data_IF_101456423330
#
_entry.id   IF_101456423330
#
_cell.length_a   1.000
_cell.length_b   1.000
_cell.length_c   1.000
_cell.angle_alpha   90.00
_cell.angle_beta   90.00
_cell.angle_gamma   90.00
#
_symmetry.space_group_name_H-M   'P 1'
#
loop_
_entity.id
_entity.type
_entity.pdbx_description
1 polymer ?
#
# COMPACT_ATOMS: atom_id res chain seq x y z
N UNK A 1 47.68 48.67 -72.66
CA UNK A 1 46.23 48.73 -73.79
C UNK A 1 45.32 48.74 -72.58
N UNK A 2 44.05 49.45 -73.04
CA UNK A 2 42.65 49.12 -72.12
C UNK A 2 41.86 48.35 -72.67
N UNK A 3 41.29 47.37 -71.71
CA UNK A 3 39.85 47.19 -72.48
C UNK A 3 38.81 47.29 -72.00
N UNK A 4 37.58 47.94 -72.24
CA UNK A 4 36.76 48.43 -71.67
C UNK A 4 35.31 47.45 -72.20
N UNK A 5 34.39 47.96 -71.18
CA UNK A 5 32.69 47.53 -71.89
C UNK A 5 32.48 46.27 -71.69
N UNK A 6 31.18 46.03 -72.09
CA UNK A 6 30.06 46.70 -71.24
C UNK A 6 28.73 45.46 -71.47
N UNK A 7 27.72 45.68 -70.65
CA UNK A 7 26.54 44.86 -70.15
C UNK A 7 25.20 44.96 -71.63
N UNK A 8 25.25 43.97 -71.84
CA UNK A 8 23.62 43.87 -71.98
C UNK A 8 22.83 42.95 -73.29
N UNK A 9 21.43 42.40 -72.68
CA UNK A 9 20.61 41.68 -73.87
C UNK A 9 20.60 40.57 -74.58
N UNK A 10 19.62 39.81 -74.57
CA UNK A 10 18.23 39.44 -74.38
C UNK A 10 17.65 38.47 -74.24
N UNK A 11 16.77 38.08 -73.11
CA UNK A 11 15.20 37.40 -73.78
C UNK A 11 15.51 35.89 -74.22
N UNK A 12 14.86 34.93 -73.61
CA UNK A 12 13.97 33.82 -74.07
C UNK A 12 12.56 33.40 -72.54
N UNK A 13 11.52 33.82 -72.74
CA UNK A 13 9.93 33.00 -72.72
C UNK A 13 10.03 31.30 -72.11
N UNK A 14 9.56 31.29 -71.47
CA UNK A 14 8.21 29.83 -71.80
C UNK A 14 7.85 30.03 -70.21
N UNK A 15 6.85 30.48 -69.68
CA UNK A 15 5.47 29.57 -69.72
C UNK A 15 5.70 28.24 -68.84
N UNK A 16 4.85 28.41 -67.38
CA UNK A 16 4.64 26.63 -67.55
C UNK A 16 4.03 26.86 -65.71
N UNK A 17 2.60 26.75 -64.83
CA UNK A 17 2.16 25.42 -64.07
C UNK A 17 3.04 24.94 -63.80
N UNK A 18 3.02 24.98 -61.85
CA UNK A 18 1.94 24.13 -61.36
C UNK A 18 2.83 24.12 -59.87
N UNK A 19 1.55 23.99 -58.83
CA UNK A 19 1.90 23.81 -57.24
C UNK A 19 2.24 22.41 -57.21
N UNK A 20 3.03 21.31 -56.88
CA UNK A 20 3.16 20.81 -55.80
C UNK A 20 4.24 20.87 -54.13
N UNK A 21 3.76 22.01 -53.13
CA UNK A 21 4.38 22.19 -52.29
C UNK A 21 3.73 21.42 -50.38
N UNK A 22 2.42 21.25 -50.82
CA UNK A 22 1.35 20.59 -49.56
C UNK A 22 1.29 18.92 -50.02
N UNK A 23 2.14 18.54 -50.37
CA UNK A 23 1.73 16.57 -50.58
C UNK A 23 2.93 16.16 -49.73
N UNK A 24 4.17 17.12 -49.50
CA UNK A 24 5.03 16.15 -48.63
C UNK A 24 5.37 16.12 -47.51
N UNK A 25 4.77 17.59 -46.61
CA UNK A 25 4.76 17.69 -45.80
C UNK A 25 3.69 16.78 -44.38
N UNK A 26 2.72 16.26 -45.34
CA UNK A 26 1.72 15.79 -44.66
C UNK A 26 2.17 13.93 -44.42
N UNK A 27 3.14 13.26 -45.70
CA UNK A 27 4.03 12.50 -45.26
C UNK A 27 4.76 12.51 -44.58
N UNK A 28 5.96 13.70 -44.34
CA UNK A 28 6.65 13.55 -43.07
C UNK A 28 5.90 13.44 -41.86
N UNK A 29 4.85 13.62 -41.41
CA UNK A 29 4.52 14.13 -40.28
C UNK A 29 3.78 13.04 -40.18
N UNK A 30 2.96 11.53 -40.84
CA UNK A 30 2.97 10.63 -40.92
C UNK A 30 3.75 9.76 -40.33
N UNK A 31 4.93 10.02 -41.35
CA UNK A 31 6.19 9.15 -40.74
C UNK A 31 6.77 9.27 -39.29
N UNK A 32 6.37 9.96 -39.57
CA UNK A 32 7.06 10.80 -37.75
C UNK A 32 6.21 10.23 -36.44
N UNK A 33 5.09 10.44 -36.82
CA UNK A 33 3.91 9.65 -35.77
C UNK A 33 3.74 7.95 -35.51
N UNK A 34 4.15 7.62 -36.92
CA UNK A 34 4.44 6.19 -37.23
C UNK A 34 5.77 5.67 -35.90
N UNK A 35 6.90 6.48 -36.50
CA UNK A 35 8.18 6.22 -36.28
C UNK A 35 7.83 6.48 -34.12
N UNK A 36 7.31 7.87 -33.68
CA UNK A 36 7.08 7.69 -32.39
C UNK A 36 6.51 6.87 -31.42
N UNK A 37 4.86 6.44 -32.36
CA UNK A 37 4.51 5.58 -31.86
C UNK A 37 5.12 3.98 -31.86
N UNK A 38 6.00 3.43 -32.55
CA UNK A 38 6.89 3.00 -32.57
C UNK A 38 8.01 2.79 -31.59
N UNK A 39 8.61 3.71 -31.36
CA UNK A 39 9.55 4.03 -30.28
C UNK A 39 8.65 3.86 -29.17
N UNK A 40 7.39 3.99 -28.81
CA UNK A 40 6.95 4.11 -27.42
C UNK A 40 6.35 2.16 -27.81
N UNK A 41 5.56 1.95 -28.55
CA UNK A 41 5.49 0.74 -28.26
C UNK A 41 6.95 -0.52 -27.83
N UNK A 42 7.99 0.06 -28.77
CA UNK A 42 9.34 -0.57 -28.37
C UNK A 42 9.99 -0.58 -26.91
N UNK A 43 9.71 0.75 -26.27
CA UNK A 43 10.05 0.98 -25.13
C UNK A 43 9.30 0.49 -24.14
N UNK A 44 7.83 0.61 -24.65
CA UNK A 44 6.73 -0.61 -23.29
C UNK A 44 6.70 -2.15 -23.82
N UNK A 45 7.31 -2.43 -24.59
CA UNK A 45 8.20 -3.86 -24.80
C UNK A 45 9.20 -4.45 -24.00
N UNK A 46 10.32 -3.49 -24.39
CA UNK A 46 11.43 -3.69 -23.78
C UNK A 46 10.97 -3.11 -21.83
N UNK A 47 10.58 -2.47 -21.71
CA UNK A 47 9.98 -2.69 -20.36
C UNK A 47 9.64 -3.72 -19.36
N UNK A 48 8.32 -4.70 -20.41
CA UNK A 48 7.83 -5.69 -20.19
C UNK A 48 8.44 -6.44 -20.50
N UNK A 49 9.58 -7.01 -21.22
CA UNK A 49 10.35 -7.54 -21.38
C UNK A 49 11.20 -7.80 -20.45
N UNK A 50 11.73 -6.42 -19.79
CA UNK A 50 12.74 -6.18 -18.45
C UNK A 50 11.94 -6.63 -16.81
N UNK A 51 11.01 -6.49 -16.97
CA UNK A 51 10.48 -6.91 -15.63
C UNK A 51 10.02 -8.50 -15.79
N UNK A 52 9.85 -9.65 -16.95
CA UNK A 52 9.16 -10.01 -17.31
C UNK A 52 10.36 -11.22 -16.91
N UNK A 53 11.93 -10.66 -17.56
CA UNK A 53 13.10 -11.25 -17.16
C UNK A 53 13.44 -11.41 -15.88
N UNK A 54 13.18 -9.80 -15.04
CA UNK A 54 13.60 -10.07 -13.75
C UNK A 54 12.59 -10.73 -13.03
N UNK A 55 10.80 -11.19 -13.37
CA UNK A 55 10.54 -12.01 -12.81
C UNK A 55 10.63 -13.98 -12.79
N UNK A 56 11.19 -13.80 -14.06
CA UNK A 56 11.31 -15.22 -14.31
C UNK A 56 12.81 -15.30 -13.72
N UNK A 57 13.83 -14.75 -13.76
CA UNK A 57 14.84 -14.49 -12.99
C UNK A 57 14.86 -14.88 -12.04
N UNK A 58 14.03 -14.09 -10.89
CA UNK A 58 13.73 -13.98 -9.23
C UNK A 58 13.13 -15.29 -8.77
N UNK A 59 12.18 -15.57 -10.03
CA UNK A 59 11.69 -17.01 -9.77
C UNK A 59 12.56 -18.18 -9.65
N UNK A 60 13.31 -18.25 -10.72
CA UNK A 60 14.23 -18.93 -11.36
C UNK A 60 15.82 -18.88 -10.30
N UNK A 61 15.86 -17.90 -9.50
CA UNK A 61 16.69 -17.67 -8.64
C UNK A 61 16.16 -17.08 -7.05
N UNK A 62 15.38 -18.03 -6.64
CA UNK A 62 15.30 -16.76 -5.51
C UNK A 62 15.90 -16.12 -4.49
N UNK A 63 16.46 -15.36 -4.09
CA UNK A 63 17.14 -14.60 -3.25
C UNK A 63 17.33 -15.41 -2.08
N UNK A 64 19.09 -15.88 -1.71
CA UNK A 64 19.42 -16.60 -1.22
C UNK A 64 18.75 -16.34 0.46
N UNK A 65 17.32 -16.78 0.69
CA UNK A 65 16.60 -16.18 2.06
C UNK A 65 16.06 -15.06 1.68
N UNK A 66 15.21 -14.65 0.71
CA UNK A 66 14.23 -13.56 0.92
C UNK A 66 13.80 -12.77 2.18
N UNK A 67 14.51 -13.50 3.94
CA UNK A 67 14.21 -13.24 4.59
C UNK A 67 14.32 -12.56 5.83
N UNK A 68 16.22 -12.16 5.77
CA UNK A 68 16.99 -11.99 6.81
C UNK A 68 17.58 -10.63 6.30
N UNK A 69 18.12 -10.21 5.65
CA UNK A 69 18.36 -9.03 5.30
C UNK A 69 17.37 -7.94 5.05
N UNK A 70 16.39 -7.80 4.58
CA UNK A 70 14.63 -7.75 4.34
C UNK A 70 14.37 -7.21 5.89
N UNK A 71 13.92 -8.43 6.87
CA UNK A 71 13.68 -8.16 8.08
C UNK A 71 14.61 -7.24 8.93
N UNK A 72 15.63 -7.47 8.70
CA UNK A 72 16.68 -6.44 9.54
C UNK A 72 16.39 -5.06 9.50
N UNK A 73 16.17 -4.86 8.30
CA UNK A 73 16.24 -3.49 7.65
C UNK A 73 14.74 -2.88 8.17
N UNK A 74 13.71 -3.89 8.52
CA UNK A 74 12.52 -3.16 8.57
C UNK A 74 12.43 -3.30 10.16
N UNK A 75 13.17 -3.93 11.13
CA UNK A 75 13.56 -3.84 12.81
C UNK A 75 14.14 -2.66 12.81
N UNK A 76 15.20 -2.38 11.77
CA UNK A 76 15.89 -0.89 12.03
C UNK A 76 15.26 0.31 11.56
N UNK A 77 14.20 0.16 10.52
CA UNK A 77 13.14 1.14 10.25
C UNK A 77 12.20 1.14 11.40
N UNK A 78 11.98 0.09 12.27
CA UNK A 78 10.42 0.73 13.01
C UNK A 78 11.23 0.51 14.59
N UNK A 79 12.81 0.58 14.73
CA UNK A 79 13.13 0.96 15.95
C UNK A 79 13.34 2.65 15.33
N UNK A 80 13.46 2.85 14.45
CA UNK A 80 13.40 4.40 13.92
C UNK A 80 12.28 5.07 14.36
N UNK A 81 11.12 4.45 13.84
CA UNK A 81 9.96 4.47 14.38
C UNK A 81 9.31 5.21 15.82
N UNK A 82 10.18 4.17 16.71
CA UNK A 82 10.09 4.62 18.08
C UNK A 82 10.50 5.79 18.65
N UNK A 83 11.62 6.22 18.18
CA UNK A 83 12.36 7.42 18.11
C UNK A 83 11.29 9.16 17.51
N UNK A 84 9.99 8.79 16.38
CA UNK A 84 9.54 10.31 15.75
C UNK A 84 8.73 10.24 16.66
N UNK A 85 7.85 11.77 16.74
CA UNK A 85 6.83 12.02 17.18
C UNK A 85 5.91 11.25 16.54
N UNK A 86 4.58 11.60 17.11
CA UNK A 86 3.53 10.25 16.62
C UNK A 86 2.70 10.91 15.27
N UNK A 87 2.95 12.41 15.23
CA UNK A 87 2.45 12.94 13.64
C UNK A 87 3.19 12.20 12.43
N UNK A 88 4.46 12.52 13.11
CA UNK A 88 5.59 11.72 11.68
C UNK A 88 5.36 10.13 11.32
N UNK A 89 4.85 9.46 12.58
CA UNK A 89 4.25 8.43 12.30
C UNK A 89 3.51 7.65 11.57
N UNK A 90 2.54 8.77 11.78
CA UNK A 90 1.03 8.37 10.76
C UNK A 90 0.96 8.01 9.52
N UNK A 91 1.86 8.60 8.47
CA UNK A 91 2.09 8.15 6.97
C UNK A 91 2.72 6.84 7.19
N UNK A 92 3.15 6.31 8.02
CA UNK A 92 3.37 5.03 8.15
C UNK A 92 3.05 3.82 8.77
N UNK A 93 1.31 4.22 9.03
CA UNK A 93 0.55 3.71 9.78
C UNK A 93 0.58 2.15 8.61
N UNK A 94 0.16 2.06 7.52
CA UNK A 94 -0.33 1.24 6.91
C UNK A 94 0.70 0.11 6.92
N UNK A 95 2.11 0.52 7.03
CA UNK A 95 3.57 -0.44 7.23
C UNK A 95 3.97 -0.91 8.46
N UNK A 96 3.23 -0.12 9.59
CA UNK A 96 3.18 -0.25 10.77
C UNK A 96 2.25 -1.71 11.23
N UNK A 97 1.04 -1.54 10.74
CA UNK A 97 0.19 -2.11 10.82
C UNK A 97 -0.09 -3.84 10.10
N UNK A 98 1.00 -3.58 8.55
CA UNK A 98 1.32 -4.86 8.10
C UNK A 98 2.48 -5.62 9.14
N UNK A 99 3.17 -5.11 9.79
CA UNK A 99 4.09 -5.45 9.94
C UNK A 99 3.63 -6.34 11.60
N UNK A 100 2.50 -5.90 12.43
CA UNK A 100 2.00 -6.58 13.35
C UNK A 100 2.03 -8.21 12.89
N UNK A 101 1.74 -8.80 12.30
CA UNK A 101 1.88 -10.02 12.03
C UNK A 101 2.92 -10.49 11.10
N UNK A 102 3.87 -10.17 11.26
CA UNK A 102 5.17 -10.71 10.92
C UNK A 102 5.39 -11.97 11.40
N UNK A 103 6.21 -13.37 10.90
CA UNK A 103 6.69 -14.29 11.58
C UNK A 103 7.92 -13.75 12.29
N UNK A 104 8.60 -12.82 11.98
CA UNK A 104 9.35 -11.92 12.90
C UNK A 104 9.09 -11.58 14.11
N UNK A 105 9.74 -12.38 15.56
CA UNK A 105 9.00 -11.70 16.61
C UNK A 105 9.59 -10.23 16.80
N UNK A 106 11.06 -10.00 16.36
CA UNK A 106 11.16 -8.49 16.65
C UNK A 106 10.77 -7.07 16.16
N UNK A 107 10.30 -8.02 14.92
CA UNK A 107 9.75 -6.90 14.09
C UNK A 107 8.07 -6.76 14.51
N UNK A 108 7.37 -7.62 14.95
CA UNK A 108 6.02 -7.28 15.16
C UNK A 108 6.35 -6.42 16.69
N UNK A 109 6.74 -7.05 17.56
CA UNK A 109 7.51 -6.42 18.80
C UNK A 109 7.55 -4.96 18.35
N UNK A 110 8.85 -4.51 18.10
CA UNK A 110 8.61 -2.99 17.69
C UNK A 110 6.99 -2.43 17.06
N UNK A 111 6.79 -2.93 16.23
CA UNK A 111 5.51 -2.83 15.52
C UNK A 111 4.38 -2.24 16.59
N UNK A 112 4.27 -3.81 17.77
CA UNK A 112 3.27 -3.11 18.73
C UNK A 112 3.77 -2.04 19.33
N UNK A 113 4.79 -1.48 19.39
CA UNK A 113 5.22 -0.74 20.34
C UNK A 113 4.92 0.56 19.99
N UNK A 114 5.73 1.05 18.24
CA UNK A 114 4.59 1.65 17.83
C UNK A 114 3.16 2.44 17.15
N UNK A 115 3.04 1.25 17.53
CA UNK A 115 1.31 0.94 17.33
C UNK A 115 0.38 1.64 18.51
N UNK A 116 1.07 1.02 19.82
CA UNK A 116 -0.15 1.35 20.89
C UNK A 116 0.55 2.54 21.58
N UNK A 117 1.58 3.33 20.99
CA UNK A 117 1.85 4.51 21.31
C UNK A 117 0.93 5.66 20.27
N UNK A 118 0.56 5.19 19.08
CA UNK A 118 0.14 5.46 18.06
C UNK A 118 -1.39 5.19 18.54
N UNK A 119 -2.11 4.70 19.55
CA UNK A 119 -3.41 4.27 19.99
C UNK A 119 -4.13 5.31 21.29
N UNK A 120 -2.78 6.03 21.35
CA UNK A 120 -3.05 7.07 22.11
C UNK A 120 -3.84 8.77 21.21
N UNK A 121 -3.33 8.58 19.99
CA UNK A 121 -4.47 9.35 19.06
C UNK A 121 -5.29 8.61 18.48
N UNK A 122 -6.18 8.22 18.96
CA UNK A 122 -6.81 7.30 17.93
C UNK A 122 -7.68 7.52 16.76
N UNK A 123 -8.00 8.75 17.01
CA UNK A 123 -8.21 9.70 15.48
C UNK A 123 -7.62 9.11 14.24
N UNK A 124 -6.16 8.99 14.16
CA UNK A 124 -5.13 8.68 13.10
C UNK A 124 -5.43 7.07 12.85
N UNK A 125 -6.43 6.13 13.41
CA UNK A 125 -6.70 4.54 13.25
C UNK A 125 -7.68 4.46 13.10
N UNK A 126 -8.96 5.50 12.88
CA UNK A 126 -10.03 5.01 12.00
C UNK A 126 -10.07 4.39 11.11
N UNK A 127 -9.18 5.12 10.09
CA UNK A 127 -9.22 4.65 8.74
C UNK A 127 -8.85 2.96 8.54
N UNK A 128 -7.82 2.52 9.57
CA UNK A 128 -7.46 1.57 10.00
C UNK A 128 -8.57 0.23 10.46
N UNK A 129 -9.49 0.60 10.59
CA UNK A 129 -10.61 -0.26 11.72
C UNK A 129 -10.46 -1.50 10.85
N UNK A 130 -11.00 -2.07 9.76
CA UNK A 130 -10.95 -2.61 9.05
C UNK A 130 -10.05 -3.92 8.90
N UNK A 131 -8.66 -3.24 8.59
CA UNK A 131 -7.49 -4.20 9.18
C UNK A 131 -7.12 -4.66 10.70
N UNK A 132 -7.73 -3.56 11.37
CA UNK A 132 -7.03 -3.98 12.77
C UNK A 132 -8.21 -5.30 13.19
N UNK A 133 -9.78 -5.15 12.53
CA UNK A 133 -10.61 -6.15 12.99
C UNK A 133 -10.29 -7.68 12.49
N UNK A 134 -9.50 -7.28 11.04
CA UNK A 134 -9.03 -8.58 10.73
C UNK A 134 -7.28 -9.42 11.44
N UNK A 135 -7.22 -8.31 11.52
CA UNK A 135 -5.76 -8.84 12.66
C UNK A 135 -6.13 -9.34 14.26
N UNK A 136 -7.38 -9.24 14.39
CA UNK A 136 -8.04 -9.93 15.94
C UNK A 136 -7.92 -10.82 15.51
N UNK A 137 -8.95 -11.08 14.47
CA UNK A 137 -9.02 -12.52 14.35
C UNK A 137 -8.03 -13.57 13.64
N UNK A 138 -7.18 -13.17 12.85
CA UNK A 138 -6.66 -13.82 12.05
C UNK A 138 -5.04 -14.35 12.88
N UNK A 139 -4.35 -13.04 13.68
CA UNK A 139 -3.09 -12.51 14.26
C UNK A 139 -2.62 -14.29 15.22
N UNK A 140 -1.94 -14.88 15.34
CA UNK A 140 -1.07 -16.05 16.28
C UNK A 140 -0.73 -15.24 17.67
N UNK A 141 -0.37 -14.07 17.25
CA UNK A 141 0.77 -13.21 18.60
C UNK A 141 -0.79 -12.99 19.50
N UNK A 142 -0.70 -13.26 20.71
CA UNK A 142 -1.69 -13.09 21.95
C UNK A 142 -1.35 -11.53 22.08
N UNK A 143 0.06 -11.03 22.09
CA UNK A 143 -0.14 -9.82 22.40
C UNK A 143 -0.76 -8.67 21.10
N UNK A 144 -0.14 -8.82 20.18
CA UNK A 144 -1.32 -8.38 18.64
C UNK A 144 -1.92 -8.05 19.03
N UNK A 145 -3.25 -9.21 19.67
CA UNK A 145 -4.78 -9.61 19.34
C UNK A 145 -4.65 -8.28 20.79
N UNK A 146 -4.29 -8.32 21.94
CA UNK A 146 -4.33 -7.59 22.93
C UNK A 146 -4.24 -6.29 22.45
N UNK A 147 -3.53 -5.71 22.27
CA UNK A 147 -2.72 -4.40 21.61
C UNK A 147 -4.33 -3.63 20.40
N UNK A 148 -4.70 -4.83 19.72
CA UNK A 148 -5.69 -4.34 18.56
C UNK A 148 -7.17 -4.40 19.32
N UNK A 149 -7.40 -4.72 20.32
CA UNK A 149 -8.92 -5.07 21.08
C UNK A 149 -8.60 -3.98 21.92
N UNK A 150 -7.44 -3.29 22.39
CA UNK A 150 -7.55 -2.07 23.24
C UNK A 150 -7.72 -1.02 22.56
N UNK A 151 -6.95 -0.96 21.61
CA UNK A 151 -7.54 0.00 20.61
C UNK A 151 -8.58 0.06 20.01
N UNK A 152 -8.92 -1.02 19.29
CA UNK A 152 -10.26 -0.95 18.89
C UNK A 152 -11.24 -0.48 19.98
N UNK A 153 -11.26 -0.65 21.57
CA UNK A 153 -11.95 -0.30 22.37
C UNK A 153 -12.04 1.36 22.99
N UNK A 154 -11.09 2.18 21.92
CA UNK A 154 -10.85 3.38 22.10
C UNK A 154 -11.10 4.54 21.00
N UNK A 155 -11.38 3.34 19.77
CA UNK A 155 -12.42 3.59 18.47
C UNK A 155 -13.75 4.08 18.31
N UNK A 156 -14.31 4.80 17.43
CA UNK A 156 -15.82 5.09 17.28
C UNK A 156 -16.45 4.15 16.64
N UNK A 157 -16.55 4.19 15.27
CA UNK A 157 -17.42 3.22 14.41
C UNK A 157 -16.54 2.06 14.38
N UNK A 158 -15.59 1.81 14.32
CA UNK A 158 -14.19 0.79 13.70
C UNK A 158 -14.59 -0.29 14.99
N UNK A 159 -15.03 -0.11 16.43
CA UNK A 159 -15.29 -0.74 17.37
C UNK A 159 -16.88 -1.36 17.33
N UNK A 160 -18.26 -0.47 16.95
CA UNK A 160 -18.83 -1.06 16.43
C UNK A 160 -18.93 -2.41 15.09
N UNK A 161 -17.89 -1.39 14.21
CA UNK A 161 -17.55 -2.70 13.09
C UNK A 161 -16.88 -3.72 13.47
N UNK A 162 -16.38 -3.94 14.57
CA UNK A 162 -15.27 -5.35 15.26
C UNK A 162 -16.14 -6.04 16.30
N UNK A 163 -17.57 -5.57 16.47
CA UNK A 163 -18.23 -6.37 17.44
C UNK A 163 -18.46 -7.62 17.57
N UNK A 164 -18.87 -8.35 16.67
CA UNK A 164 -18.63 -9.98 16.67
C UNK A 164 -16.65 -10.40 16.32
N UNK A 165 -16.18 -9.57 16.31
CA UNK A 165 -14.87 -9.99 16.17
C UNK A 165 -14.21 -10.37 17.68
N UNK A 166 -14.94 -9.48 18.26
CA UNK A 166 -14.65 -9.11 19.32
C UNK A 166 -15.28 -10.02 20.78
N UNK A 167 -16.39 -10.40 20.28
CA UNK A 167 -17.20 -11.89 20.83
C UNK A 167 -16.50 -13.38 20.77
N UNK A 168 -16.06 -13.09 19.31
CA UNK A 168 -15.22 -14.46 19.21
C UNK A 168 -14.11 -14.54 20.17
N UNK A 169 -13.39 -13.34 20.73
CA UNK A 169 -12.18 -13.34 21.71
C UNK A 169 -12.86 -13.58 23.13
N UNK A 170 -14.11 -13.50 23.38
CA UNK A 170 -14.41 -14.15 25.04
C UNK A 170 -13.68 -15.53 25.22
N UNK A 171 -13.54 -16.49 23.96
CA UNK A 171 -12.93 -17.67 24.17
C UNK A 171 -11.27 -17.87 23.74
N UNK A 172 -10.69 -16.43 23.89
CA UNK A 172 -9.48 -16.40 23.63
C UNK A 172 -8.76 -17.19 24.52
N UNK A 173 -7.95 -18.16 24.28
CA UNK A 173 -7.14 -18.82 24.86
C UNK A 173 -5.84 -17.96 26.10
N UNK A 174 -5.90 -16.69 25.73
CA UNK A 174 -4.68 -15.59 26.44
C UNK A 174 -6.05 -14.87 27.34
N UNK A 175 -5.34 -15.02 28.27
CA UNK A 175 -6.58 -14.34 29.94
C UNK A 175 -6.77 -13.01 29.56
N UNK A 176 -5.60 -11.81 29.06
CA UNK A 176 -5.58 -10.87 29.12
C UNK A 176 -6.05 -9.97 27.74
N UNK A 177 -6.20 -10.58 26.33
CA UNK A 177 -6.92 -10.65 25.44
C UNK A 177 -8.62 -10.89 25.73
N UNK A 178 -9.25 -12.11 26.61
CA UNK A 178 -10.21 -11.92 26.86
C UNK A 178 -10.84 -10.80 28.01
N UNK A 179 -9.64 -10.72 28.84
CA UNK A 179 -10.23 -9.35 29.96
C UNK A 179 -10.32 -7.98 28.49
N UNK A 180 -9.30 -7.67 27.56
CA UNK A 180 -9.61 -6.56 26.87
C UNK A 180 -10.90 -6.90 25.58
N UNK A 181 -11.33 -8.22 25.88
CA UNK A 181 -12.24 -8.19 24.54
C UNK A 181 -13.38 -7.78 25.43
N UNK A 182 -13.44 -8.34 27.07
CA UNK A 182 -14.95 -7.95 27.53
C UNK A 182 -14.69 -5.85 27.70
N UNK A 183 -13.62 -5.87 28.05
CA UNK A 183 -13.65 -4.27 28.01
C UNK A 183 -14.07 -3.58 27.00
N UNK A 184 -13.78 -3.93 25.78
CA UNK A 184 -14.11 -3.24 24.53
C UNK A 184 -15.55 -3.96 24.21
N UNK A 185 -15.92 -4.59 24.54
CA UNK A 185 -17.21 -4.83 24.29
C UNK A 185 -18.30 -4.15 25.34
N UNK A 186 -17.70 -4.63 27.00
CA UNK A 186 -18.20 -2.97 27.74
C UNK A 186 -18.20 -1.19 26.90
N UNK A 187 -17.84 -1.08 25.98
CA UNK A 187 -17.52 0.28 26.03
C UNK A 187 -18.53 0.53 24.22
N UNK A 188 -19.61 -0.42 24.00
CA UNK A 188 -20.31 -0.51 22.65
C UNK A 188 -21.37 0.07 23.20
N UNK A 189 -22.35 1.07 21.93
CA UNK A 189 -23.68 1.52 22.29
C UNK A 189 -24.68 -0.34 22.77
N UNK A 190 -25.56 -0.10 23.81
CA UNK A 190 -26.02 -0.98 24.02
C UNK A 190 -26.95 -1.89 22.73
N UNK A 191 -27.53 -1.05 22.05
CA UNK A 191 -27.94 -1.83 20.86
C UNK A 191 -27.48 -2.48 19.73
N UNK A 192 -25.74 -2.29 20.28
CA UNK A 192 -24.98 -2.95 19.38
C UNK A 192 -25.11 -4.17 20.06
N UNK A 193 -24.43 -3.98 21.06
CA UNK A 193 -24.23 -5.36 22.30
C UNK A 193 -25.26 -6.12 22.33
N UNK A 194 -26.39 -5.32 22.84
CA UNK A 194 -27.64 -6.82 22.52
C UNK A 194 -27.75 -7.28 21.25
N UNK A 195 -27.59 -6.98 20.38
CA UNK A 195 -27.42 -7.65 18.91
C UNK A 195 -26.53 -9.02 18.85
N UNK A 196 -25.56 -9.14 19.98
CA UNK A 196 -24.25 -9.99 20.43
C UNK A 196 -24.33 -10.75 21.86
N UNK A 197 -25.35 -10.31 22.14
CA UNK A 197 -26.12 -10.91 23.78
C UNK A 197 -25.53 -12.29 23.78
N UNK A 198 -26.52 -13.02 23.60
CA UNK A 198 -26.76 -14.65 23.38
C UNK A 198 -25.23 -15.13 22.60
N UNK A 199 -24.76 -14.82 21.48
CA UNK A 199 -23.67 -15.12 21.35
C UNK A 199 -22.28 -15.08 22.54
N UNK A 200 -22.44 -14.04 23.02
CA UNK A 200 -21.50 -13.57 24.50
C UNK A 200 -21.83 -14.57 25.43
N UNK A 201 -23.01 -14.54 25.97
CA UNK A 201 -23.38 -15.44 26.97
C UNK A 201 -23.07 -17.11 26.82
N UNK A 202 -23.73 -17.40 25.60
CA UNK A 202 -22.90 -18.67 25.18
C UNK A 202 -21.56 -18.75 25.23
N UNK A 203 -20.45 -18.51 24.64
CA UNK A 203 -19.38 -18.26 25.35
C UNK A 203 -18.80 -18.24 26.41
N UNK A 204 -19.23 -17.36 27.44
CA UNK A 204 -18.94 -17.52 29.16
C UNK A 204 -19.19 -18.30 29.67
N UNK A 205 -20.49 -18.62 29.33
CA UNK A 205 -20.71 -20.48 30.14
C UNK A 205 -20.05 -21.63 29.65
N UNK A 206 -20.15 -21.62 28.37
CA UNK A 206 -18.79 -22.62 28.09
C UNK A 206 -17.27 -22.49 28.83
N UNK A 207 -16.83 -20.86 29.00
CA UNK A 207 -15.79 -20.72 29.84
C UNK A 207 -15.67 -21.40 31.17
N UNK A 208 -16.89 -21.29 31.62
CA UNK A 208 -16.65 -21.48 33.35
C UNK A 208 -16.65 -22.37 33.56
N UNK A 209 -17.01 -23.62 32.34
CA UNK A 209 -17.06 -25.26 32.45
C UNK A 209 -15.73 -26.08 32.26
N UNK A 210 -15.01 -25.09 31.82
CA UNK A 210 -13.52 -26.09 31.20
C UNK A 210 -12.06 -25.43 32.82
#
# INVERSE_FOLDING_TARGET
>A
HVCSSADRGSTLRVEGRARPRMMFVASLAAALIVLSAGALLYSSSLMEARFDGRRTWLDAHPPRKASEDYEILRRRRLAALTELAPAEVERYLPAVVASLDRDDGEVRRLAVLVFERMADEPATLDAHGAELTALLGRSADARVRLSVARTLSKLGAPLIAAAAALVSRLADSDAEVRAAAVAALGALPAETLATHTHAAVELLSRAGDA
#
